data_IF_821959516875
#
_entry.id   IF_821959516875
#
_cell.length_a   1.000
_cell.length_b   1.000
_cell.length_c   1.000
_cell.angle_alpha   90.00
_cell.angle_beta   90.00
_cell.angle_gamma   90.00
#
_symmetry.space_group_name_H-M   'P 1'
#
loop_
_entity.id
_entity.type
_entity.pdbx_description
1 polymer ?
#
# COMPACT_ATOMS: atom_id res chain seq x y z
N UNK A 1 -7.30 66.79 -36.46
CA UNK A 1 -7.41 66.72 -38.13
C UNK A 1 -7.68 65.56 -39.07
N UNK A 2 -8.20 65.33 -39.49
CA UNK A 2 -9.65 64.73 -40.36
C UNK A 2 -8.54 65.05 -42.20
N UNK A 3 -9.03 64.45 -42.84
CA UNK A 3 -10.09 64.29 -43.52
C UNK A 3 -9.49 62.89 -43.90
N UNK A 4 -10.75 61.81 -43.85
CA UNK A 4 -11.98 61.75 -45.05
C UNK A 4 -12.71 61.26 -46.05
N UNK A 5 -13.07 60.13 -46.34
CA UNK A 5 -14.24 60.30 -47.72
C UNK A 5 -15.02 58.89 -47.35
N UNK A 6 -15.94 59.54 -47.78
CA UNK A 6 -17.58 59.07 -47.16
C UNK A 6 -18.04 57.92 -48.43
N UNK A 7 -19.19 57.75 -47.57
CA UNK A 7 -20.27 56.57 -48.80
C UNK A 7 -21.31 57.10 -49.13
N UNK A 8 -21.85 56.49 -50.53
CA UNK A 8 -23.38 56.23 -49.98
C UNK A 8 -23.65 55.03 -50.90
N UNK A 9 -24.98 54.09 -50.29
CA UNK A 9 -25.86 54.37 -49.66
C UNK A 9 -26.65 52.96 -49.95
N UNK A 10 -27.41 52.56 -48.99
CA UNK A 10 -29.25 52.21 -48.05
C UNK A 10 -29.58 51.60 -48.93
N UNK A 11 -30.74 50.52 -48.59
CA UNK A 11 -31.39 50.90 -46.81
C UNK A 11 -31.99 49.54 -46.00
N UNK A 12 -31.90 49.78 -44.62
CA UNK A 12 -32.81 49.18 -43.56
C UNK A 12 -33.92 48.27 -43.96
N UNK A 13 -34.35 46.77 -43.31
CA UNK A 13 -34.70 46.67 -42.33
C UNK A 13 -34.49 45.60 -41.18
N UNK A 14 -34.33 45.52 -39.90
CA UNK A 14 -33.70 44.76 -39.09
C UNK A 14 -34.92 42.96 -39.30
N UNK A 15 -33.94 41.97 -38.71
CA UNK A 15 -34.41 41.27 -37.78
C UNK A 15 -33.26 40.60 -37.15
N UNK A 16 -33.97 40.02 -35.65
CA UNK A 16 -32.13 39.59 -35.13
C UNK A 16 -32.37 37.90 -34.84
N UNK A 17 -31.70 37.08 -35.48
CA UNK A 17 -31.67 35.89 -35.40
C UNK A 17 -31.27 34.87 -33.96
N UNK A 18 -32.21 34.67 -32.85
CA UNK A 18 -32.10 33.84 -32.07
C UNK A 18 -31.39 32.55 -31.73
N UNK A 19 -29.95 32.77 -31.09
CA UNK A 19 -28.99 31.63 -30.89
C UNK A 19 -29.33 29.85 -30.42
N UNK A 20 -29.30 29.22 -30.68
CA UNK A 20 -29.67 27.84 -30.95
C UNK A 20 -29.37 26.84 -29.30
N UNK A 21 -30.55 26.58 -29.28
CA UNK A 21 -30.58 25.75 -27.89
C UNK A 21 -29.18 24.58 -28.21
N UNK A 22 -29.13 23.94 -26.85
CA UNK A 22 -28.50 22.82 -27.00
C UNK A 22 -29.07 21.34 -27.08
N UNK A 23 -29.04 20.32 -27.73
CA UNK A 23 -29.90 18.95 -27.70
C UNK A 23 -29.56 18.63 -26.31
N UNK A 24 -30.60 17.92 -25.81
CA UNK A 24 -30.38 17.22 -24.37
C UNK A 24 -31.04 15.71 -24.64
N UNK A 25 -30.30 14.63 -24.24
CA UNK A 25 -30.52 13.49 -24.72
C UNK A 25 -31.20 12.80 -23.49
N UNK A 26 -32.77 12.62 -23.79
CA UNK A 26 -33.20 11.22 -23.04
C UNK A 26 -33.50 11.72 -21.72
N UNK A 27 -34.52 11.73 -21.23
CA UNK A 27 -35.25 11.95 -20.26
C UNK A 27 -36.93 12.63 -20.19
N UNK A 28 -37.60 12.08 -19.73
CA UNK A 28 -38.98 12.38 -19.93
C UNK A 28 -39.26 13.52 -18.86
N UNK A 29 -39.86 14.58 -19.25
CA UNK A 29 -40.17 15.91 -18.64
C UNK A 29 -41.76 15.32 -17.92
N UNK A 30 -41.60 14.76 -16.99
CA UNK A 30 -42.86 14.97 -16.37
C UNK A 30 -43.14 16.77 -15.79
N UNK A 31 -44.07 17.03 -16.43
CA UNK A 31 -44.20 18.54 -16.11
C UNK A 31 -44.95 18.60 -14.60
N UNK A 32 -44.26 19.60 -14.02
CA UNK A 32 -44.87 19.87 -12.21
C UNK A 32 -45.92 20.81 -12.39
N UNK A 33 -46.77 20.54 -13.90
CA UNK A 33 -48.32 20.99 -13.38
C UNK A 33 -48.89 20.54 -12.33
N UNK A 34 -50.02 21.49 -11.21
CA UNK A 34 -50.27 20.69 -10.54
C UNK A 34 -51.67 20.00 -10.52
N UNK A 35 -51.57 19.04 -10.97
CA UNK A 35 -52.15 18.03 -11.50
C UNK A 35 -52.95 17.27 -10.52
N UNK A 36 -54.50 17.14 -9.44
CA UNK A 36 -55.06 17.13 -8.73
C UNK A 36 -55.57 15.49 -9.85
N UNK A 37 -55.17 14.39 -9.90
CA UNK A 37 -55.62 13.31 -10.33
C UNK A 37 -55.72 12.80 -8.79
N UNK A 38 -56.24 12.46 -8.13
CA UNK A 38 -57.76 11.63 -7.64
C UNK A 38 -57.23 11.77 -5.99
N UNK A 39 -56.57 12.48 -5.68
CA UNK A 39 -56.66 13.43 -4.69
C UNK A 39 -56.48 12.74 -3.32
N UNK A 40 -54.69 11.44 -3.48
CA UNK A 40 -54.00 11.16 -2.91
C UNK A 40 -52.73 12.02 -3.01
N UNK A 41 -52.27 12.67 -2.04
CA UNK A 41 -50.87 13.64 -2.84
C UNK A 41 -49.64 12.49 -2.71
N UNK A 42 -49.36 12.71 -4.06
CA UNK A 42 -48.01 11.45 -4.65
C UNK A 42 -47.18 12.42 -3.13
N UNK A 43 -46.52 11.34 -2.18
CA UNK A 43 -44.99 11.90 -1.31
C UNK A 43 -44.01 12.87 -2.04
N UNK A 44 -44.18 13.80 -2.61
CA UNK A 44 -43.43 14.75 -3.24
C UNK A 44 -42.06 15.11 -1.99
N UNK A 45 -40.84 14.85 -2.76
CA UNK A 45 -39.82 15.15 -1.51
C UNK A 45 -39.98 16.60 -0.77
N UNK A 46 -40.23 17.07 0.33
CA UNK A 46 -40.41 18.53 0.66
C UNK A 46 -39.61 19.24 0.85
N UNK A 47 -39.38 20.32 0.13
CA UNK A 47 -37.93 21.37 -0.65
C UNK A 47 -37.69 21.50 0.62
N UNK A 48 -36.05 21.52 0.77
CA UNK A 48 -35.56 21.84 1.63
C UNK A 48 -35.72 23.46 2.22
N UNK A 49 -35.10 23.30 3.31
CA UNK A 49 -35.23 24.90 4.01
C UNK A 49 -34.13 25.17 3.74
N UNK A 50 -34.09 27.05 3.26
CA UNK A 50 -33.20 28.13 3.15
C UNK A 50 -32.05 27.47 4.25
N UNK A 51 -31.96 27.06 5.55
CA UNK A 51 -31.34 26.65 6.77
C UNK A 51 -30.50 25.44 6.01
N UNK A 52 -31.22 24.57 5.71
CA UNK A 52 -30.96 23.05 5.04
C UNK A 52 -30.12 22.82 3.56
N UNK A 53 -30.50 24.09 2.81
CA UNK A 53 -29.78 24.09 1.75
C UNK A 53 -28.39 24.13 1.56
N UNK A 54 -27.83 25.17 2.72
CA UNK A 54 -26.79 25.86 3.09
C UNK A 54 -25.93 24.79 3.32
N UNK A 55 -26.59 23.72 4.89
CA UNK A 55 -26.23 22.35 5.17
C UNK A 55 -25.69 21.55 3.85
N UNK A 56 -26.59 21.55 3.33
CA UNK A 56 -25.85 20.17 1.88
C UNK A 56 -25.78 21.11 0.89
N UNK A 57 -24.99 22.21 0.82
CA UNK A 57 -23.94 22.75 -0.06
C UNK A 57 -22.58 22.45 0.51
N UNK A 58 -22.80 23.22 1.91
CA UNK A 58 -21.33 22.42 2.80
C UNK A 58 -21.18 21.00 2.54
N UNK A 59 -21.98 20.37 2.67
CA UNK A 59 -21.79 19.10 3.10
C UNK A 59 -21.32 18.32 1.56
N UNK A 60 -21.86 19.09 0.36
CA UNK A 60 -21.41 18.45 -0.61
C UNK A 60 -19.92 19.47 -1.14
N UNK A 61 -19.51 20.41 -0.61
CA UNK A 61 -17.93 20.80 -0.30
C UNK A 61 -17.32 19.59 -0.13
N UNK A 62 -17.06 19.75 1.29
CA UNK A 62 -16.63 18.37 2.51
C UNK A 62 -16.26 16.77 2.12
N UNK A 63 -18.06 16.36 1.20
CA UNK A 63 -18.18 15.47 1.02
C UNK A 63 -18.94 14.30 2.25
N UNK A 64 -19.52 13.69 1.68
CA UNK A 64 -19.98 12.71 2.98
C UNK A 64 -18.77 11.70 3.41
N UNK A 65 -18.88 11.48 4.85
CA UNK A 65 -17.80 10.03 5.16
C UNK A 65 -18.19 8.94 5.05
N UNK A 66 -16.95 8.13 5.02
CA UNK A 66 -17.52 6.47 4.23
C UNK A 66 -18.38 5.85 4.58
N UNK A 67 -18.73 5.70 5.85
CA UNK A 67 -19.46 5.00 6.78
C UNK A 67 -21.12 5.62 6.37
N UNK A 68 -21.31 6.89 6.07
CA UNK A 68 -22.64 7.54 6.01
C UNK A 68 -22.97 7.03 4.58
N UNK A 69 -21.98 7.23 3.70
CA UNK A 69 -21.88 6.84 2.18
C UNK A 69 -22.25 5.44 1.90
N UNK A 70 -21.45 4.58 2.97
CA UNK A 70 -22.10 3.14 2.52
C UNK A 70 -23.45 2.53 3.02
N UNK A 71 -24.03 3.30 4.54
CA UNK A 71 -24.71 3.24 4.78
C UNK A 71 -26.60 4.09 4.19
N UNK A 72 -25.80 4.40 3.50
CA UNK A 72 -26.98 5.89 2.28
C UNK A 72 -27.67 6.71 3.32
N UNK A 73 -27.12 7.39 4.53
CA UNK A 73 -27.57 8.06 5.71
C UNK A 73 -27.11 9.61 5.10
N UNK A 74 -27.75 10.50 5.73
CA UNK A 74 -27.86 11.52 5.26
C UNK A 74 -26.50 11.88 6.38
N UNK A 75 -25.59 12.77 5.95
CA UNK A 75 -24.29 13.39 6.59
C UNK A 75 -24.25 14.52 7.22
N UNK A 76 -23.52 14.68 8.21
CA UNK A 76 -23.73 16.50 8.73
C UNK A 76 -22.51 17.05 8.15
N UNK A 77 -22.38 18.28 8.96
CA UNK A 77 -21.07 19.11 8.73
C UNK A 77 -19.61 18.68 9.66
N UNK A 78 -19.71 18.62 11.15
CA UNK A 78 -18.72 18.15 11.83
C UNK A 78 -18.04 16.71 11.25
N UNK A 79 -16.92 16.82 12.25
CA UNK A 79 -15.99 15.47 12.32
C UNK A 79 -16.19 14.92 13.86
N UNK A 80 -16.71 14.01 14.23
CA UNK A 80 -17.58 13.33 13.70
C UNK A 80 -18.89 13.89 13.24
N UNK A 81 -19.42 13.51 12.09
CA UNK A 81 -20.99 14.54 11.82
C UNK A 81 -21.87 13.73 12.55
N UNK A 82 -22.80 14.23 12.80
CA UNK A 82 -23.93 14.58 13.26
C UNK A 82 -24.62 12.89 13.53
N UNK A 83 -25.16 12.77 12.01
CA UNK A 83 -25.16 11.08 11.89
C UNK A 83 -24.49 9.91 12.54
N UNK A 84 -23.08 10.31 12.21
CA UNK A 84 -22.22 9.21 13.10
C UNK A 84 -22.12 9.49 14.17
N UNK A 85 -22.01 11.01 15.23
CA UNK A 85 -21.99 10.80 16.44
C UNK A 85 -23.21 10.23 17.23
N UNK A 86 -24.46 10.39 17.12
CA UNK A 86 -25.67 9.73 17.70
C UNK A 86 -25.52 8.47 17.12
N UNK A 87 -24.66 7.36 17.33
CA UNK A 87 -24.34 6.14 16.90
C UNK A 87 -22.82 6.01 17.60
N UNK A 88 -22.23 6.67 17.68
CA UNK A 88 -20.83 6.25 18.32
C UNK A 88 -20.77 6.20 19.79
N UNK A 89 -20.51 5.50 20.59
CA UNK A 89 -19.84 4.75 21.85
C UNK A 89 -18.82 5.90 21.84
N UNK A 90 -18.63 6.69 22.91
CA UNK A 90 -17.66 7.88 23.00
C UNK A 90 -15.66 7.23 22.81
N UNK A 91 -16.00 5.68 23.29
CA UNK A 91 -14.83 5.26 23.31
C UNK A 91 -13.98 4.69 22.16
N UNK A 92 -15.35 4.19 21.39
CA UNK A 92 -14.51 2.66 20.26
C UNK A 92 -14.66 3.49 18.78
N UNK A 93 -16.09 4.51 18.60
CA UNK A 93 -16.67 4.55 17.38
C UNK A 93 -15.77 5.73 16.80
N UNK A 94 -14.86 7.02 17.46
CA UNK A 94 -14.72 8.33 16.79
C UNK A 94 -14.03 8.05 15.28
N UNK A 95 -12.86 6.85 15.12
CA UNK A 95 -12.49 6.28 13.74
C UNK A 95 -13.35 5.80 12.73
N UNK A 96 -14.85 6.29 13.44
CA UNK A 96 -15.43 5.63 11.88
C UNK A 96 -16.40 6.49 11.07
N UNK A 97 -15.83 8.00 11.57
CA UNK A 97 -16.10 9.33 10.59
C UNK A 97 -15.07 9.82 9.64
N UNK A 98 -14.69 8.92 8.75
CA UNK A 98 -13.27 9.21 8.07
C UNK A 98 -14.42 9.81 6.25
N UNK A 99 -13.54 11.00 6.07
CA UNK A 99 -13.68 11.65 4.51
C UNK A 99 -13.10 11.63 3.72
N UNK A 100 -11.61 11.06 4.26
CA UNK A 100 -10.54 11.24 3.22
C UNK A 100 -11.05 9.42 2.66
N UNK A 101 -9.56 9.45 2.12
CA UNK A 101 -9.67 8.47 0.77
C UNK A 101 -8.95 7.25 1.96
N UNK A 102 -9.37 5.83 1.45
CA UNK A 102 -8.39 4.69 2.38
C UNK A 102 -6.99 4.75 1.97
N UNK A 103 -6.25 5.14 1.04
CA UNK A 103 -4.69 5.36 1.13
C UNK A 103 -4.45 6.76 1.46
N UNK A 104 -5.19 7.60 1.96
CA UNK A 104 -4.85 9.14 2.92
C UNK A 104 -4.86 8.70 3.80
N UNK A 105 -4.80 7.40 4.66
CA UNK A 105 -4.65 6.83 6.21
C UNK A 105 -3.81 6.75 6.28
N UNK A 106 -2.83 6.07 5.36
CA UNK A 106 -1.66 5.29 5.73
C UNK A 106 -0.34 6.12 4.88
N UNK A 107 0.63 6.46 5.50
CA UNK A 107 1.91 7.42 5.02
C UNK A 107 2.89 6.12 4.78
N UNK A 108 3.41 4.92 5.23
CA UNK A 108 4.21 3.92 5.71
C UNK A 108 4.70 4.07 4.08
N UNK A 109 4.27 3.61 3.10
CA UNK A 109 5.04 3.14 1.84
C UNK A 109 4.88 5.26 1.46
N UNK A 110 4.56 5.45 1.64
CA UNK A 110 4.94 7.09 0.58
C UNK A 110 5.94 8.08 1.23
N UNK A 111 6.47 7.53 2.49
CA UNK A 111 7.15 7.97 3.35
C UNK A 111 8.41 8.58 2.35
N UNK A 112 8.91 7.23 1.74
CA UNK A 112 10.08 6.88 0.94
C UNK A 112 11.47 6.75 2.18
N UNK A 113 11.90 5.98 3.27
CA UNK A 113 12.63 6.30 3.94
C UNK A 113 13.95 5.69 3.34
N UNK A 114 13.51 4.84 2.73
CA UNK A 114 14.73 3.43 1.55
C UNK A 114 15.26 4.42 0.64
N UNK A 115 14.10 5.06 -0.23
CA UNK A 115 14.50 6.13 -1.03
C UNK A 115 15.21 7.02 -1.03
N UNK A 116 15.02 7.61 0.03
CA UNK A 116 15.83 8.79 0.64
C UNK A 116 17.47 8.72 1.09
N UNK A 117 17.55 7.15 1.56
CA UNK A 117 18.62 6.42 2.09
C UNK A 117 19.49 6.08 0.69
N UNK A 118 18.96 6.02 -0.03
CA UNK A 118 19.73 5.33 -1.35
C UNK A 118 20.44 6.81 -1.94
N UNK A 119 19.46 7.79 -2.56
CA UNK A 119 19.40 8.96 -2.75
C UNK A 119 20.75 9.85 -2.09
N UNK A 120 20.66 9.85 -1.14
CA UNK A 120 21.57 10.27 -0.26
C UNK A 120 23.02 9.63 -0.27
N UNK A 121 23.08 8.26 -0.28
CA UNK A 121 24.36 7.37 -0.67
C UNK A 121 25.20 7.55 -2.29
N UNK A 122 23.69 7.28 -2.69
CA UNK A 122 24.32 7.65 -4.77
C UNK A 122 24.11 8.67 -4.56
N UNK A 123 24.07 9.89 -4.57
CA UNK A 123 25.04 10.94 -4.67
C UNK A 123 25.96 11.15 -3.84
N UNK A 124 26.44 10.94 -2.53
CA UNK A 124 27.92 10.76 -2.21
C UNK A 124 28.91 10.35 -2.88
N UNK A 125 28.30 9.06 -3.32
CA UNK A 125 29.15 8.05 -4.03
C UNK A 125 29.32 8.43 -5.43
N UNK A 126 28.65 9.22 -6.06
CA UNK A 126 29.35 9.99 -7.41
C UNK A 126 30.17 11.10 -7.30
N UNK A 127 29.95 11.99 -6.30
CA UNK A 127 30.90 12.52 -5.88
C UNK A 127 32.05 12.67 -5.39
N UNK A 128 32.48 11.30 -4.84
CA UNK A 128 33.84 11.10 -4.09
C UNK A 128 34.33 10.25 -5.50
N UNK A 129 33.53 9.00 -5.90
CA UNK A 129 34.52 8.23 -6.69
C UNK A 129 34.44 8.63 -8.03
N UNK A 130 33.67 9.70 -9.04
CA UNK A 130 33.26 9.35 -10.05
C UNK A 130 32.73 8.28 -11.33
N UNK A 131 32.20 7.27 -10.43
CA UNK A 131 32.08 6.00 -10.82
C UNK A 131 31.57 5.97 -12.21
N UNK A 132 32.58 4.39 -13.18
CA UNK A 132 32.22 4.30 -14.96
C UNK A 132 31.44 3.40 -14.60
N UNK A 133 30.79 2.76 -16.07
CA UNK A 133 30.22 1.97 -16.42
C UNK A 133 31.21 1.37 -17.40
N UNK A 134 31.86 0.20 -16.88
CA UNK A 134 32.65 -0.94 -17.58
C UNK A 134 32.28 -2.20 -18.06
N UNK A 135 30.68 -2.25 -17.92
CA UNK A 135 30.29 -3.56 -18.91
C UNK A 135 29.70 -4.36 -17.80
N UNK A 136 30.46 -4.20 -16.41
CA UNK A 136 29.91 -5.41 -15.04
C UNK A 136 28.84 -4.89 -14.53
N UNK A 137 28.32 -5.99 -14.40
CA UNK A 137 27.09 -6.77 -14.08
C UNK A 137 27.04 -7.39 -12.83
N UNK A 138 25.94 -7.58 -12.17
CA UNK A 138 25.58 -8.14 -11.13
C UNK A 138 24.33 -8.70 -11.12
N UNK A 139 24.16 -10.32 -10.61
CA UNK A 139 22.83 -11.10 -10.56
C UNK A 139 22.55 -11.22 -9.28
N UNK A 140 21.25 -10.70 -8.32
CA UNK A 140 20.88 -10.76 -7.15
C UNK A 140 19.30 -11.98 -7.49
N UNK A 141 19.64 -12.82 -6.32
CA UNK A 141 18.30 -13.60 -6.12
C UNK A 141 18.32 -13.75 -4.30
N UNK A 142 17.32 -13.86 -3.60
CA UNK A 142 17.26 -14.28 -1.89
C UNK A 142 17.26 -16.30 -2.41
N UNK A 143 17.22 -16.62 -3.74
CA UNK A 143 17.12 -17.99 -3.82
C UNK A 143 18.08 -18.36 -4.96
N UNK A 144 19.48 -18.11 -4.78
CA UNK A 144 20.66 -18.60 -5.53
C UNK A 144 20.27 -19.80 -6.17
N UNK A 145 19.72 -21.04 -5.15
CA UNK A 145 19.20 -22.04 -6.00
C UNK A 145 18.54 -22.60 -7.06
N UNK A 146 18.38 -21.04 -7.37
CA UNK A 146 17.00 -21.19 -8.74
C UNK A 146 17.23 -20.30 -9.61
N UNK A 147 16.87 -20.56 -10.88
CA UNK A 147 17.49 -19.59 -11.98
C UNK A 147 17.11 -18.33 -11.98
N UNK A 148 16.45 -18.13 -10.97
CA UNK A 148 15.50 -16.61 -11.01
C UNK A 148 16.10 -15.45 -10.02
N UNK A 149 16.49 -14.68 -10.81
CA UNK A 149 17.56 -13.49 -10.52
C UNK A 149 17.36 -12.36 -10.78
N UNK A 150 17.44 -11.03 -10.47
CA UNK A 150 17.47 -9.41 -11.26
C UNK A 150 19.01 -9.30 -11.55
N UNK A 151 19.58 -9.33 -13.02
CA UNK A 151 20.72 -8.80 -13.84
C UNK A 151 20.93 -7.19 -14.11
N UNK A 152 21.81 -6.40 -13.37
CA UNK A 152 21.62 -5.34 -13.90
C UNK A 152 23.20 -5.05 -13.93
N UNK A 153 23.44 -3.67 -14.76
CA UNK A 153 25.02 -3.34 -15.30
C UNK A 153 25.30 -2.44 -13.84
N UNK A 154 26.64 -2.06 -13.56
CA UNK A 154 26.91 -1.37 -12.28
C UNK A 154 27.65 -0.86 -12.71
N UNK A 155 27.98 0.49 -11.58
CA UNK A 155 28.44 1.67 -12.12
C UNK A 155 30.19 1.34 -11.03
N UNK A 156 31.45 1.29 -11.52
CA UNK A 156 32.40 0.63 -11.32
C UNK A 156 33.42 1.70 -11.11
N UNK A 157 34.38 1.98 -9.38
CA UNK A 157 35.37 3.03 -9.40
C UNK A 157 36.76 2.43 -9.12
N UNK A 158 37.80 2.80 -9.51
CA UNK A 158 39.53 2.36 -9.75
C UNK A 158 39.61 2.59 -8.28
N UNK A 159 39.65 1.25 -7.39
CA UNK A 159 40.19 1.61 -6.14
C UNK A 159 41.20 0.84 -5.21
N UNK A 160 42.35 1.20 -5.20
CA UNK A 160 43.36 0.81 -4.06
C UNK A 160 42.72 -0.77 -3.12
N UNK A 161 43.19 -1.95 -3.58
CA UNK A 161 42.53 -3.34 -2.72
C UNK A 161 42.55 -3.33 -1.02
N UNK A 162 42.16 -3.38 -0.13
CA UNK A 162 42.41 -3.43 1.39
C UNK A 162 43.12 -5.06 0.97
N UNK A 163 43.81 -4.60 2.84
CA UNK A 163 44.91 -5.81 2.75
C UNK A 163 44.31 -7.64 2.60
N UNK A 164 42.89 -7.47 3.40
CA UNK A 164 42.10 -8.75 2.64
C UNK A 164 42.02 -9.32 0.99
N UNK A 165 42.14 -7.86 0.86
CA UNK A 165 41.50 -8.15 -0.90
C UNK A 165 42.77 -8.26 -1.82
N UNK A 166 43.43 -7.87 -1.28
CA UNK A 166 44.92 -7.68 -1.80
C UNK A 166 45.65 -9.21 -1.75
N UNK A 167 45.58 -9.95 -0.58
CA UNK A 167 45.95 -11.19 -0.18
C UNK A 167 45.13 -12.25 -1.06
N UNK A 168 43.89 -11.76 -1.07
CA UNK A 168 42.91 -12.91 -1.73
C UNK A 168 43.33 -12.94 -3.57
N UNK A 169 43.75 -11.64 -3.66
CA UNK A 169 43.96 -11.23 -5.11
C UNK A 169 45.62 -11.61 -5.13
N UNK A 170 46.49 -12.10 -4.57
CA UNK A 170 48.03 -12.04 -4.64
C UNK A 170 48.43 -10.40 -5.61
N UNK A 171 47.76 -9.33 -5.78
CA UNK A 171 48.50 -8.02 -6.21
C UNK A 171 47.80 -6.77 -5.29
N UNK A 172 48.37 -6.05 -5.10
CA UNK A 172 48.04 -4.70 -4.51
C UNK A 172 48.12 -3.78 -5.30
N UNK A 173 47.82 -3.77 -6.79
CA UNK A 173 47.39 -2.96 -7.95
C UNK A 173 45.72 -2.28 -7.61
N UNK A 174 45.69 -1.15 -8.08
CA UNK A 174 44.03 -0.48 -7.81
C UNK A 174 43.72 -1.26 -8.90
N UNK A 175 42.30 -1.79 -8.61
CA UNK A 175 41.43 -2.24 -9.85
C UNK A 175 39.81 -1.84 -9.67
N UNK A 176 39.15 -2.18 -11.10
CA UNK A 176 37.85 -1.56 -10.62
C UNK A 176 37.14 -2.63 -9.46
N UNK A 177 36.53 -1.97 -8.95
CA UNK A 177 35.37 -2.49 -7.67
C UNK A 177 34.05 -1.86 -8.00
N UNK A 178 33.00 -2.77 -8.23
CA UNK A 178 31.61 -2.35 -7.96
C UNK A 178 31.07 -1.74 -7.09
N UNK A 179 30.55 -0.20 -7.31
CA UNK A 179 30.06 0.55 -6.19
C UNK A 179 28.65 0.24 -5.94
N UNK A 180 27.76 0.24 -6.92
CA UNK A 180 26.14 0.50 -6.78
C UNK A 180 25.80 -0.12 -8.32
N UNK A 181 24.29 0.04 -8.15
CA UNK A 181 23.49 -0.71 -9.79
C UNK A 181 23.75 0.67 -10.56
N UNK A 182 23.60 0.48 -11.64
CA UNK A 182 23.59 1.95 -12.97
C UNK A 182 22.27 1.78 -13.03
N UNK A 183 21.58 2.71 -11.89
CA UNK A 183 19.88 3.28 -12.08
C UNK A 183 19.85 4.02 -13.06
N UNK A 184 20.55 4.87 -13.96
CA UNK A 184 20.01 5.64 -14.81
C UNK A 184 20.19 4.88 -16.54
N UNK A 185 20.97 3.37 -16.52
CA UNK A 185 20.40 2.69 -17.37
C UNK A 185 19.52 1.30 -17.66
N UNK A 186 18.75 1.28 -15.57
CA UNK A 186 18.03 0.57 -15.56
C UNK A 186 16.74 0.96 -14.84
N UNK A 187 15.43 0.60 -15.63
CA UNK A 187 14.26 0.49 -14.47
C UNK A 187 14.29 -0.60 -13.46
N UNK A 188 15.16 -0.47 -12.66
CA UNK A 188 15.55 -0.93 -11.33
C UNK A 188 13.68 -1.55 -10.40
N UNK A 189 12.97 -0.29 -10.53
CA UNK A 189 11.58 -0.92 -9.71
C UNK A 189 11.02 -2.18 -10.81
N UNK A 190 10.66 -1.84 -12.33
CA UNK A 190 10.20 -2.68 -12.83
C UNK A 190 10.83 -3.91 -12.63
N UNK A 191 12.47 -3.84 -12.73
CA UNK A 191 12.92 -5.34 -12.46
C UNK A 191 12.90 -6.01 -11.69
N UNK A 192 12.60 -4.95 -9.81
CA UNK A 192 11.94 -5.90 -8.93
C UNK A 192 10.65 -6.68 -8.83
N UNK A 193 9.68 -5.34 -9.27
CA UNK A 193 8.10 -5.97 -9.98
C UNK A 193 8.37 -7.45 -10.36
N UNK A 194 9.09 -7.16 -11.56
CA UNK A 194 9.06 -9.06 -11.93
C UNK A 194 9.70 -10.05 -11.54
N UNK A 195 11.20 -9.41 -10.48
CA UNK A 195 11.38 -10.51 -9.69
C UNK A 195 10.91 -11.21 -8.87
N UNK A 196 9.55 -10.41 -7.96
CA UNK A 196 8.92 -10.34 -7.15
C UNK A 196 7.69 -11.53 -7.31
N UNK A 197 7.51 -11.06 -8.29
CA UNK A 197 6.31 -12.13 -8.98
C UNK A 197 6.68 -13.43 -9.60
N UNK A 198 8.12 -13.69 -9.77
CA UNK A 198 8.88 -15.15 -9.93
C UNK A 198 8.56 -15.76 -8.95
N UNK A 199 9.37 -14.73 -7.83
CA UNK A 199 9.41 -15.70 -6.61
C UNK A 199 8.67 -15.85 -5.75
N UNK A 200 7.29 -15.24 -5.66
CA UNK A 200 6.24 -15.06 -4.99
C UNK A 200 5.74 -16.31 -4.29
N UNK A 201 5.69 -17.33 -5.53
CA UNK A 201 5.44 -18.73 -5.15
C UNK A 201 6.68 -19.34 -3.70
N UNK A 202 8.02 -18.86 -3.91
CA UNK A 202 8.95 -19.42 -2.81
C UNK A 202 8.59 -19.21 -1.66
N UNK A 203 8.30 -17.62 -2.02
CA UNK A 203 8.29 -16.52 -0.38
C UNK A 203 6.94 -16.92 0.45
N UNK A 204 6.09 -17.68 -0.50
CA UNK A 204 4.54 -17.95 0.20
C UNK A 204 5.12 -19.64 1.12
N UNK A 205 5.88 -20.64 0.22
CA UNK A 205 5.86 -21.96 0.65
C UNK A 205 6.92 -21.68 1.82
N UNK A 206 8.00 -21.00 1.72
CA UNK A 206 9.12 -20.45 2.97
C UNK A 206 8.91 -19.60 3.78
N UNK A 207 7.47 -19.23 3.79
CA UNK A 207 7.22 -18.13 4.75
C UNK A 207 6.86 -19.15 6.53
N UNK A 208 7.68 -18.26 7.32
CA UNK A 208 7.51 -19.59 8.40
C UNK A 208 6.48 -18.83 9.56
N UNK A 209 5.69 -18.11 9.17
CA UNK A 209 4.32 -18.18 9.91
C UNK A 209 3.47 -18.86 9.44
N UNK A 210 2.94 -19.81 10.18
CA UNK A 210 1.85 -20.91 9.53
C UNK A 210 0.26 -19.95 9.59
N UNK A 211 0.22 -18.55 10.22
CA UNK A 211 -0.81 -17.82 10.10
C UNK A 211 -0.76 -16.92 8.92
N UNK A 212 0.46 -16.53 8.28
CA UNK A 212 0.28 -15.97 7.42
C UNK A 212 0.41 -16.73 6.44
N UNK A 213 1.23 -18.02 5.84
CA UNK A 213 1.42 -19.08 5.09
C UNK A 213 0.22 -19.33 4.70
N UNK A 214 -0.51 -19.83 5.68
CA UNK A 214 -2.16 -20.62 5.12
C UNK A 214 -3.21 -19.33 4.32
N UNK A 215 -2.79 -18.30 5.06
CA UNK A 215 -3.29 -17.23 4.60
C UNK A 215 -3.13 -16.68 3.17
N UNK A 216 -1.94 -17.35 2.75
CA UNK A 216 -1.16 -16.62 1.58
C UNK A 216 -1.89 -17.63 0.57
N UNK A 217 -1.26 -18.98 0.88
CA UNK A 217 -2.03 -20.31 0.07
C UNK A 217 -3.46 -20.37 -0.23
N UNK A 218 -4.27 -19.92 1.07
CA UNK A 218 -5.92 -19.99 0.82
C UNK A 218 -6.13 -18.62 -0.47
N UNK A 219 -5.80 -17.36 -0.44
CA UNK A 219 -5.65 -16.29 -1.16
C UNK A 219 -5.12 -16.99 -2.80
N UNK A 220 -4.02 -17.59 -2.77
CA UNK A 220 -3.56 -18.12 -3.90
C UNK A 220 -4.22 -18.95 -4.86
N UNK A 221 -4.89 -20.16 -3.67
CA UNK A 221 -6.17 -20.77 -4.45
C UNK A 221 -7.14 -20.35 -5.06
N UNK A 222 -7.91 -19.07 -3.97
CA UNK A 222 -9.18 -18.52 -4.93
C UNK A 222 -9.05 -17.32 -6.08
N UNK A 223 -7.38 -17.26 -6.59
CA UNK A 223 -7.00 -16.44 -7.21
C UNK A 223 -6.74 -17.17 -8.34
N UNK A 224 -6.25 -18.89 -8.75
CA UNK A 224 -6.33 -19.24 -9.57
C UNK A 224 -7.48 -19.98 -9.86
N UNK A 225 -8.67 -19.92 -8.98
CA UNK A 225 -10.27 -20.53 -9.44
C UNK A 225 -10.93 -18.83 -10.05
N UNK A 226 -10.34 -17.81 -9.51
CA UNK A 226 -11.09 -16.56 -10.40
C UNK A 226 -10.31 -15.40 -10.11
N UNK A 227 -9.70 -14.90 -11.33
CA UNK A 227 -8.50 -13.86 -11.29
C UNK A 227 -9.39 -12.86 -10.75
N UNK A 228 -8.84 -12.08 -9.60
CA UNK A 228 -9.75 -11.50 -8.77
C UNK A 228 -8.38 -10.33 -8.19
N UNK A 229 -8.31 -9.26 -8.29
CA UNK A 229 -7.46 -7.92 -8.82
C UNK A 229 -7.27 -7.19 -7.31
N UNK A 230 -8.01 -7.84 -6.54
CA UNK A 230 -7.71 -7.48 -5.06
C UNK A 230 -6.67 -8.30 -4.50
N UNK A 231 -6.88 -9.85 -4.66
CA UNK A 231 -6.12 -10.69 -4.43
C UNK A 231 -4.59 -11.03 -4.69
N UNK A 232 -4.96 -10.48 -6.01
CA UNK A 232 -3.37 -10.16 -6.83
C UNK A 232 -3.03 -8.89 -6.09
N UNK A 233 -3.29 -8.18 -6.15
CA UNK A 233 -2.52 -6.60 -5.32
C UNK A 233 -2.25 -6.75 -3.76
N UNK A 234 -2.73 -7.68 -3.26
CA UNK A 234 -2.55 -7.91 -1.82
C UNK A 234 -1.48 -8.89 -1.93
N UNK A 235 -1.27 -9.87 -2.44
CA UNK A 235 -0.27 -10.89 -3.03
C UNK A 235 1.36 -9.97 -3.24
N UNK A 236 0.58 -9.36 -4.36
CA UNK A 236 2.00 -8.49 -5.08
C UNK A 236 2.67 -7.55 -3.86
N UNK A 237 1.66 -6.79 -3.11
CA UNK A 237 2.15 -6.09 -1.97
C UNK A 237 2.94 -6.60 -0.89
N UNK A 238 2.54 -7.66 -0.88
CA UNK A 238 2.86 -8.69 0.23
C UNK A 238 4.60 -9.39 -0.22
N UNK A 239 4.62 -9.54 -1.41
CA UNK A 239 5.44 -9.90 -1.86
C UNK A 239 6.75 -8.68 -1.79
N UNK A 240 6.35 -7.91 -2.56
CA UNK A 240 7.49 -6.35 -2.33
C UNK A 240 7.56 -6.16 -0.66
N UNK A 241 6.81 -5.86 0.07
CA UNK A 241 7.40 -6.03 1.96
C UNK A 241 8.13 -7.35 1.89
N UNK A 242 8.25 -8.34 1.85
CA UNK A 242 9.22 -9.53 1.87
C UNK A 242 10.71 -9.26 1.14
N UNK A 243 10.40 -8.76 0.05
CA UNK A 243 11.59 -7.80 -0.35
C UNK A 243 12.18 -6.60 0.36
N UNK A 244 11.59 -6.39 0.93
CA UNK A 244 12.31 -5.33 2.20
C UNK A 244 12.61 -5.69 3.48
N UNK A 245 12.20 -7.07 3.84
CA UNK A 245 12.51 -7.72 5.47
C UNK A 245 14.04 -7.72 5.53
N UNK A 246 14.33 -7.37 6.37
CA UNK A 246 15.87 -7.63 6.78
C UNK A 246 15.95 -9.23 7.06
N UNK A 247 14.82 -9.96 7.36
CA UNK A 247 15.16 -11.30 7.58
C UNK A 247 15.76 -12.05 6.08
N UNK A 248 15.75 -11.41 5.05
CA UNK A 248 15.94 -12.08 3.85
C UNK A 248 16.85 -11.10 3.43
N UNK A 249 18.27 -12.18 3.19
CA UNK A 249 19.04 -11.73 2.77
C UNK A 249 19.39 -11.78 1.33
N UNK A 250 19.96 -10.81 0.32
CA UNK A 250 20.33 -11.22 -1.00
C UNK A 250 21.50 -11.51 -0.98
N UNK A 251 21.56 -12.72 -2.41
CA UNK A 251 22.91 -13.12 -2.46
C UNK A 251 23.30 -12.52 -4.01
N UNK A 252 24.24 -12.12 -4.35
CA UNK A 252 24.71 -10.92 -5.16
C UNK A 252 26.23 -11.80 -5.44
N UNK A 253 26.00 -12.02 -6.93
CA UNK A 253 27.08 -12.00 -8.15
C UNK A 253 27.67 -11.82 -8.64
N UNK A 254 28.57 -10.84 -8.70
CA UNK A 254 29.64 -10.13 -10.00
C UNK A 254 30.12 -10.99 -11.12
N UNK A 255 29.78 -10.29 -12.20
CA UNK A 255 30.02 -11.21 -13.87
C UNK A 255 30.79 -10.02 -14.18
N UNK A 256 32.34 -9.76 -13.90
CA UNK A 256 33.23 -9.04 -14.61
C UNK A 256 33.01 -8.66 -16.09
N UNK A 257 32.84 -7.06 -16.54
CA UNK A 257 32.92 -6.82 -17.83
C UNK A 257 34.36 -7.04 -18.98
N UNK A 258 35.25 -7.37 -18.27
CA UNK A 258 36.23 -7.63 -18.90
C UNK A 258 37.06 -9.02 -18.98
N UNK A 259 37.07 -9.78 -20.06
CA UNK A 259 37.91 -10.47 -20.76
C UNK A 259 38.92 -11.73 -20.29
N UNK A 260 38.39 -12.42 -19.54
CA UNK A 260 39.37 -13.57 -18.04
C UNK A 260 39.50 -13.35 -17.17
N UNK A 261 38.52 -12.05 -16.23
CA UNK A 261 38.09 -12.20 -14.84
C UNK A 261 37.04 -12.81 -14.44
N UNK A 262 36.55 -13.74 -13.60
CA UNK A 262 35.98 -14.79 -13.29
C UNK A 262 34.80 -14.27 -12.25
N UNK A 263 33.56 -14.52 -12.41
CA UNK A 263 32.75 -14.63 -11.25
C UNK A 263 32.71 -14.75 -10.23
N UNK A 264 32.89 -13.12 -8.81
CA UNK A 264 32.90 -13.23 -7.50
C UNK A 264 31.77 -12.88 -6.94
N UNK A 265 32.20 -13.72 -5.52
CA UNK A 265 30.34 -13.41 -4.66
C UNK A 265 30.68 -12.08 -3.92
N UNK A 266 29.97 -10.81 -3.81
CA UNK A 266 29.64 -9.78 -3.02
C UNK A 266 29.50 -10.21 -1.45
N UNK A 267 29.78 -9.67 -0.88
CA UNK A 267 29.61 -10.07 0.64
C UNK A 267 29.24 -8.72 1.36
N UNK A 268 28.89 -9.04 2.49
CA UNK A 268 28.44 -7.55 3.51
C UNK A 268 30.27 -7.78 4.20
N UNK A 269 30.24 -6.49 4.63
CA UNK A 269 31.87 -5.89 4.43
C UNK A 269 31.72 -6.38 6.18
N UNK A 270 32.93 -6.90 6.69
CA UNK A 270 33.80 -7.33 7.97
C UNK A 270 34.27 -5.99 8.83
N UNK A 271 34.67 -5.21 7.84
CA UNK A 271 35.53 -3.98 8.23
C UNK A 271 34.66 -2.84 7.98
N UNK A 272 34.92 -1.73 8.61
CA UNK A 272 35.05 -0.20 8.42
C UNK A 272 35.14 0.27 7.61
N UNK A 273 36.80 -0.34 6.80
CA UNK A 273 37.36 0.52 5.86
C UNK A 273 37.36 -0.11 4.54
N UNK A 274 36.56 -1.22 4.45
CA UNK A 274 35.82 -1.72 3.28
C UNK A 274 34.98 -1.05 2.38
N UNK A 275 34.74 -0.91 1.32
CA UNK A 275 33.63 -0.42 0.61
C UNK A 275 32.39 -1.52 0.87
N UNK A 276 31.50 -0.73 1.56
CA UNK A 276 30.09 -1.29 1.46
C UNK A 276 29.45 -1.62 0.76
N UNK A 277 29.77 -1.75 -0.46
CA UNK A 277 28.64 -2.40 -1.78
C UNK A 277 27.71 -3.22 -1.79
N UNK A 278 27.44 -4.02 -0.30
CA UNK A 278 26.34 -5.30 -0.14
C UNK A 278 25.30 -4.20 0.45
N UNK A 279 25.38 -3.42 1.43
CA UNK A 279 24.65 -2.53 1.66
C UNK A 279 24.15 -1.37 0.82
N UNK A 280 24.91 -1.17 0.17
CA UNK A 280 24.56 -0.37 -0.99
C UNK A 280 24.15 -0.47 -2.31
N UNK A 281 23.80 -2.11 -2.90
CA UNK A 281 23.11 -2.16 -3.70
C UNK A 281 21.64 -3.29 -2.74
N UNK A 282 21.37 -3.15 -1.70
CA UNK A 282 20.53 -4.03 -1.06
C UNK A 282 19.61 -2.32 -0.53
N UNK A 283 19.98 -1.19 -1.02
CA UNK A 283 19.54 0.40 -0.47
C UNK A 283 19.28 0.48 -1.40
N UNK A 284 19.65 0.40 -2.94
CA UNK A 284 19.11 0.61 -4.17
C UNK A 284 17.22 -0.28 -4.85
N UNK A 285 17.78 -2.29 -4.04
CA UNK A 285 16.93 -2.66 -4.57
C UNK A 285 15.58 -2.57 -3.70
N UNK A 286 16.07 -1.87 -1.91
CA UNK A 286 15.00 -1.84 -1.08
C UNK A 286 14.25 -0.39 -1.99
N UNK A 287 15.05 0.22 -2.29
CA UNK A 287 14.13 1.65 -2.44
C UNK A 287 13.52 1.89 -3.72
N UNK A 288 13.74 0.68 -4.82
CA UNK A 288 13.23 0.19 -5.91
C UNK A 288 11.77 -0.79 -5.44
N UNK A 289 12.00 -1.55 -4.70
CA UNK A 289 10.74 -1.96 -4.14
C UNK A 289 9.81 -0.72 -3.33
N UNK A 290 10.45 -0.08 -2.58
CA UNK A 290 9.09 0.66 -1.59
C UNK A 290 8.47 1.57 -2.23
N UNK A 291 9.24 2.16 -3.84
CA UNK A 291 8.93 2.51 -4.91
C UNK A 291 7.21 2.04 -5.96
N UNK A 292 7.94 0.36 -5.78
CA UNK A 292 6.54 -0.17 -6.19
C UNK A 292 5.54 -0.51 -5.21
N UNK A 293 5.74 -0.99 -4.10
CA UNK A 293 5.05 -0.84 -3.13
C UNK A 293 4.36 0.69 -2.58
N UNK A 294 4.72 1.76 -2.56
CA UNK A 294 3.97 2.56 -2.72
C UNK A 294 2.42 2.82 -3.88
N UNK A 295 3.18 2.38 -4.90
CA UNK A 295 1.80 1.98 -5.73
C UNK A 295 0.80 1.16 -6.21
N UNK A 296 1.40 -0.07 -5.33
CA UNK A 296 0.59 -1.31 -5.40
C UNK A 296 -0.28 -1.11 -4.02
N UNK A 297 0.05 -0.67 -2.94
CA UNK A 297 -0.51 0.25 -1.56
C UNK A 297 -1.48 1.00 -2.16
N UNK A 298 -1.33 1.90 -2.79
CA UNK A 298 -2.14 3.04 -3.43
C UNK A 298 -3.28 2.72 -4.19
N UNK A 299 -3.20 1.85 -4.96
CA UNK A 299 -4.01 0.88 -6.05
C UNK A 299 -4.99 0.20 -5.16
N UNK A 300 -4.23 -0.46 -4.49
CA UNK A 300 -4.82 -1.94 -3.67
C UNK A 300 -5.81 -0.77 -2.65
N UNK A 301 -5.88 0.14 -2.08
CA UNK A 301 -6.12 0.98 -0.94
C UNK A 301 -7.64 1.44 -1.39
N UNK A 302 -7.10 1.98 -3.17
CA UNK A 302 -8.48 2.80 -3.93
C UNK A 302 -9.20 1.59 -4.38
N UNK A 303 -8.38 0.79 -4.69
CA UNK A 303 -9.76 -0.64 -5.14
C UNK A 303 -10.93 -0.94 -4.16
N UNK A 304 -10.54 -1.38 -2.34
CA UNK A 304 -10.64 -1.45 -1.75
C UNK A 304 -12.05 -0.41 -1.34
N UNK A 305 -11.54 0.88 -1.26
CA UNK A 305 -12.30 1.76 -1.13
C UNK A 305 -14.03 2.16 -2.02
N UNK A 306 -13.40 1.59 -3.06
CA UNK A 306 -14.35 1.43 -4.46
C UNK A 306 -15.44 0.59 -4.09
N UNK A 307 -15.10 -0.30 -4.05
CA UNK A 307 -15.75 -1.65 -3.74
C UNK A 307 -16.36 -1.82 -2.39
N UNK A 308 -16.04 -1.51 -1.34
CA UNK A 308 -16.51 -1.18 0.23
C UNK A 308 -17.44 -0.28 -0.45
N UNK A 309 -17.18 1.13 -0.87
CA UNK A 309 -18.30 1.91 -1.21
C UNK A 309 -19.39 1.47 -1.99
N UNK A 310 -19.28 0.93 -3.00
CA UNK A 310 -20.29 0.84 -3.70
C UNK A 310 -21.27 -0.42 -3.00
N UNK A 311 -22.23 -0.10 -2.64
CA UNK A 311 -23.19 -1.07 -1.75
C UNK A 311 -24.20 -1.86 -3.02
N UNK A 312 -24.04 -1.90 -4.01
CA UNK A 312 -24.36 -2.79 -5.16
C UNK A 312 -24.04 -4.53 -5.34
N UNK A 313 -22.15 -4.27 -5.05
CA UNK A 313 -21.38 -5.02 -5.42
C UNK A 313 -21.20 -5.73 -3.98
N UNK A 314 -21.22 -7.20 -4.52
CA UNK A 314 -21.00 -8.16 -3.14
C UNK A 314 -19.60 -8.01 -2.81
N UNK A 315 -19.24 -8.31 -1.57
CA UNK A 315 -17.76 -8.23 -0.89
C UNK A 315 -18.20 -9.62 -0.02
N UNK A 316 -17.28 -10.61 -0.02
CA UNK A 316 -17.08 -11.64 0.84
C UNK A 316 -15.55 -11.85 1.31
N UNK A 317 -15.41 -13.32 1.82
CA UNK A 317 -14.05 -13.89 1.87
C UNK A 317 -12.54 -13.34 1.29
N UNK A 318 -13.33 -13.21 -0.39
CA UNK A 318 -11.69 -12.18 -0.70
C UNK A 318 -11.62 -11.30 -0.07
N UNK A 319 -12.37 -10.37 -0.14
CA UNK A 319 -12.34 -9.27 0.49
C UNK A 319 -11.40 -9.07 1.98
N UNK A 320 -12.31 -9.87 3.08
CA UNK A 320 -11.49 -10.15 4.28
C UNK A 320 -9.95 -10.40 4.27
N UNK A 321 -9.63 -11.73 3.39
CA UNK A 321 -7.94 -12.26 2.94
C UNK A 321 -7.52 -10.74 2.72
N UNK A 322 -7.75 -10.35 1.48
CA UNK A 322 -7.03 -8.92 1.07
C UNK A 322 -7.15 -8.10 2.74
N UNK A 323 -7.89 -7.58 3.11
CA UNK A 323 -7.68 -6.89 4.18
C UNK A 323 -6.82 -7.33 5.54
N UNK A 324 -6.70 -9.08 5.79
CA UNK A 324 -5.98 -9.45 6.43
C UNK A 324 -4.21 -9.29 5.78
N UNK A 325 -4.04 -9.84 4.44
CA UNK A 325 -2.94 -9.73 3.96
C UNK A 325 -2.28 -8.26 3.96
N UNK A 326 -3.27 -7.22 3.78
CA UNK A 326 -2.42 -5.93 3.31
C UNK A 326 -2.75 -5.52 4.78
N UNK A 327 -3.30 -5.97 5.70
CA UNK A 327 -3.03 -5.67 7.48
C UNK A 327 -1.08 -5.58 8.13
N UNK A 328 -1.39 -7.67 7.61
CA UNK A 328 -0.08 -7.90 7.96
C UNK A 328 1.04 -7.22 7.54
N UNK A 329 1.11 -7.12 6.08
CA UNK A 329 1.67 -6.12 5.00
C UNK A 329 1.97 -4.31 6.35
N UNK A 330 1.15 -3.84 6.83
CA UNK A 330 1.13 -3.25 7.59
C UNK A 330 2.22 -2.94 8.90
N UNK A 331 1.41 -4.16 9.45
CA UNK A 331 2.41 -4.88 10.67
C UNK A 331 4.20 -4.93 10.68
N UNK A 332 4.39 -5.86 9.40
CA UNK A 332 6.11 -5.56 8.73
C UNK A 332 6.35 -4.35 8.48
N UNK A 333 5.57 -3.40 8.10
CA UNK A 333 6.03 -2.04 7.69
C UNK A 333 5.95 -1.22 9.18
N UNK A 334 4.89 -0.90 10.15
CA UNK A 334 5.21 -0.38 11.44
C UNK A 334 6.32 -1.40 12.22
N UNK A 335 6.32 -2.36 12.09
CA UNK A 335 7.98 -2.82 13.08
C UNK A 335 8.75 -2.00 12.09
N UNK A 336 8.98 -1.89 10.58
CA UNK A 336 10.65 -1.44 10.39
C UNK A 336 10.66 -0.01 10.63
N UNK A 337 9.73 0.98 10.55
CA UNK A 337 9.43 2.18 11.21
C UNK A 337 10.28 2.19 12.95
N UNK A 338 9.46 1.31 13.40
CA UNK A 338 9.75 0.91 15.05
C UNK A 338 11.37 0.49 15.05
N UNK A 339 11.85 0.06 14.42
CA UNK A 339 13.06 0.01 14.38
C UNK A 339 14.15 1.28 14.75
N UNK A 340 13.40 2.47 13.65
CA UNK A 340 14.16 3.68 13.70
C UNK A 340 13.86 4.22 15.12
N UNK A 341 12.86 4.05 16.29
CA UNK A 341 12.63 4.55 17.40
C UNK A 341 13.83 4.21 18.25
N UNK A 342 15.37 3.65 17.97
CA UNK A 342 16.07 2.71 18.70
C UNK A 342 16.86 3.71 18.63
N UNK A 343 17.48 4.04 19.76
CA UNK A 343 18.86 4.92 20.14
C UNK A 343 20.09 4.95 18.88
N UNK A 344 20.22 4.14 18.81
CA UNK A 344 21.64 4.00 17.68
C UNK A 344 21.44 4.37 16.33
N UNK A 345 19.93 4.12 15.84
CA UNK A 345 19.43 4.16 14.50
C UNK A 345 19.27 5.45 14.58
N UNK A 346 18.85 6.23 15.72
CA UNK A 346 17.41 7.40 15.52
C UNK A 346 18.69 8.52 14.83
N UNK A 347 20.13 8.78 14.89
CA UNK A 347 20.53 9.71 13.96
C UNK A 347 20.96 9.70 12.60
N UNK A 348 20.38 8.57 11.96
CA UNK A 348 20.46 8.55 10.67
C UNK A 348 19.01 7.85 10.05
N UNK A 349 17.74 8.74 10.89
CA UNK A 349 16.41 8.53 10.05
C UNK A 349 16.79 10.08 9.10
N UNK A 350 16.15 9.74 8.08
CA UNK A 350 16.62 10.77 6.92
C UNK A 350 15.29 11.82 6.72
N UNK A 351 13.87 11.53 7.59
CA UNK A 351 12.97 12.66 7.61
C UNK A 351 12.62 13.62 8.30
N UNK A 352 11.35 14.65 7.51
CA UNK A 352 11.39 15.31 8.84
C UNK A 352 10.75 15.07 9.95
N UNK A 353 9.44 14.13 9.82
CA UNK A 353 8.48 13.57 10.80
C UNK A 353 9.31 12.14 11.60
N UNK A 354 8.99 12.30 12.38
CA UNK A 354 9.30 11.40 13.41
C UNK A 354 8.94 9.95 12.85
N UNK A 355 9.61 8.73 13.26
CA UNK A 355 9.08 7.44 12.99
C UNK A 355 7.39 7.34 13.49
N UNK A 356 7.59 7.71 14.98
CA UNK A 356 6.27 7.63 15.72
C UNK A 356 5.37 8.06 15.14
N UNK A 357 5.02 9.46 14.00
CA UNK A 357 4.18 9.83 13.56
C UNK A 357 2.97 8.82 12.40
N UNK A 358 3.98 7.92 12.38
CA UNK A 358 3.95 6.34 10.98
C UNK A 358 3.62 5.34 11.82
N UNK A 359 4.04 5.03 12.61
CA UNK A 359 4.04 3.41 13.72
C UNK A 359 2.63 4.03 14.27
N UNK A 360 1.90 4.70 14.34
CA UNK A 360 0.38 4.53 14.72
C UNK A 360 -0.51 4.70 14.05
N UNK A 361 -0.46 4.79 12.45
CA UNK A 361 -1.35 4.64 11.62
C UNK A 361 -1.99 3.70 11.41
N UNK A 362 -1.11 2.31 11.46
CA UNK A 362 -1.67 1.00 11.04
C UNK A 362 -3.06 0.76 12.20
N UNK A 363 -3.13 0.66 13.42
CA UNK A 363 -4.26 0.02 14.14
C UNK A 363 -5.40 1.63 14.52
N UNK A 364 -5.42 2.20 13.46
CA UNK A 364 -6.34 3.49 12.86
C UNK A 364 -7.39 2.63 11.72
N UNK A 365 -6.09 2.34 10.92
CA UNK A 365 -6.77 2.00 9.77
C UNK A 365 -7.31 0.21 10.42
N UNK A 366 -6.87 -0.37 11.11
CA UNK A 366 -7.28 -1.60 11.27
C UNK A 366 -8.54 -1.33 11.68
N UNK A 367 -8.98 -0.45 12.61
CA UNK A 367 -10.06 -0.57 13.39
C UNK A 367 -11.06 0.12 12.16
N UNK A 368 -10.62 1.09 11.46
CA UNK A 368 -11.40 1.12 10.32
C UNK A 368 -11.73 -0.16 9.35
N UNK A 369 -11.17 -0.55 8.73
CA UNK A 369 -10.96 -1.63 8.22
C UNK A 369 -12.69 -2.80 8.72
N UNK A 370 -12.09 -2.57 9.57
CA UNK A 370 -13.28 -3.98 10.71
C UNK A 370 -13.90 -3.00 10.54
N UNK A 371 -14.43 -1.76 10.94
CA UNK A 371 -15.43 -0.88 10.79
C UNK A 371 -16.31 -1.20 9.00
N UNK A 372 -15.31 -1.61 8.78
CA UNK A 372 -16.12 -1.09 6.98
C UNK A 372 -16.70 -2.70 6.47
N UNK A 373 -16.18 -3.55 6.73
CA UNK A 373 -16.05 -4.88 6.64
C UNK A 373 -17.30 -5.30 7.47
N UNK A 374 -17.39 -5.09 8.35
CA UNK A 374 -18.89 -5.83 9.70
C UNK A 374 -19.79 -4.61 8.62
N UNK A 375 -19.96 -3.26 8.34
CA UNK A 375 -20.74 -2.83 7.98
C UNK A 375 -21.52 -3.59 6.58
N UNK A 376 -20.54 -3.82 6.06
CA UNK A 376 -20.31 -5.30 4.23
C UNK A 376 -20.97 -6.05 4.55
N UNK A 377 -20.61 -6.56 6.01
CA UNK A 377 -21.28 -8.13 6.41
C UNK A 377 -20.09 -9.17 5.31
N UNK A 378 -18.67 -8.59 5.46
CA UNK A 378 -17.62 -9.24 4.93
C UNK A 378 -16.46 -9.74 6.06
N UNK A 379 -16.73 -10.04 7.12
CA UNK A 379 -16.49 -10.52 8.09
C UNK A 379 -16.95 -11.75 8.62
N UNK A 380 -15.72 -12.88 8.72
CA UNK A 380 -16.68 -13.94 9.34
C UNK A 380 -16.94 -13.87 10.27
N UNK A 381 -17.89 -14.54 10.72
CA UNK A 381 -18.22 -15.15 12.20
C UNK A 381 -17.95 -16.04 13.13
N UNK A 382 -16.30 -15.34 13.62
CA UNK A 382 -15.76 -16.18 14.60
C UNK A 382 -16.06 -16.07 16.05
N UNK A 383 -15.47 -17.29 16.46
CA UNK A 383 -15.63 -17.71 17.99
C UNK A 383 -14.50 -18.48 18.61
N UNK A 384 -14.59 -18.19 19.94
CA UNK A 384 -13.52 -19.18 20.81
C UNK A 384 -14.23 -20.82 20.47
N UNK A 385 -13.60 -21.73 19.96
CA UNK A 385 -14.35 -23.21 19.93
C UNK A 385 -13.72 -23.75 21.51
N UNK A 386 -14.49 -24.70 21.82
CA UNK A 386 -14.12 -25.71 23.33
C UNK A 386 -13.07 -25.85 23.38
N UNK A 387 -11.75 -26.38 22.48
CA UNK A 387 -10.57 -26.51 22.73
C UNK A 387 -9.82 -25.31 22.99
N UNK A 388 -10.43 -23.84 22.88
CA UNK A 388 -9.74 -22.17 23.17
C UNK A 388 -9.16 -22.08 21.84
N UNK A 389 -9.83 -22.65 20.48
CA UNK A 389 -8.85 -22.08 19.15
C UNK A 389 -9.92 -20.80 18.79
N UNK A 390 -9.49 -20.64 17.73
CA UNK A 390 -10.08 -19.65 16.96
C UNK A 390 -11.13 -20.70 16.04
N UNK A 391 -12.28 -20.60 15.90
CA UNK A 391 -13.15 -21.47 14.99
C UNK A 391 -14.00 -20.55 14.06
N UNK A 392 -14.97 -20.72 13.13
CA UNK A 392 -16.32 -19.77 12.58
C UNK A 392 -17.41 -20.44 12.78
N UNK A 393 -18.57 -19.86 12.52
CA UNK A 393 -19.68 -20.20 12.46
C UNK A 393 -20.39 -20.14 11.07
N UNK A 394 -19.58 -19.59 10.07
CA UNK A 394 -20.15 -19.58 8.85
C UNK A 394 -19.97 -20.84 8.00
N UNK A 395 -21.43 -20.79 7.04
CA UNK A 395 -21.30 -22.35 6.30
C UNK A 395 -20.64 -22.62 4.97
N UNK A 396 -19.70 -21.18 4.28
CA UNK A 396 -19.26 -21.71 3.64
C UNK A 396 -18.03 -22.68 4.06
N UNK A 397 -17.69 -23.63 3.19
CA UNK A 397 -16.37 -24.95 3.35
C UNK A 397 -15.47 -24.20 2.89
N UNK A 398 -15.19 -22.99 2.16
CA UNK A 398 -13.91 -22.45 1.99
C UNK A 398 -13.87 -21.91 3.39
N UNK A 399 -14.06 -21.45 4.02
CA UNK A 399 -14.18 -20.08 5.20
C UNK A 399 -14.13 -21.36 6.28
N UNK A 400 -14.84 -21.82 6.14
CA UNK A 400 -14.79 -23.05 7.61
C UNK A 400 -13.08 -24.02 7.30
N UNK A 401 -12.39 -24.26 6.21
CA UNK A 401 -11.80 -25.02 6.29
C UNK A 401 -10.32 -24.45 6.37
N UNK A 402 -10.46 -22.83 5.96
CA UNK A 402 -9.53 -21.87 6.27
C UNK A 402 -9.19 -21.43 7.96
N UNK A 403 -10.60 -21.23 8.43
CA UNK A 403 -9.85 -21.33 10.11
C UNK A 403 -9.43 -23.04 10.43
N UNK A 404 -9.97 -23.75 10.31
CA UNK A 404 -9.65 -25.01 10.67
C UNK A 404 -7.75 -25.43 10.49
N UNK A 405 -7.31 -24.63 9.03
CA UNK A 405 -5.76 -24.76 8.98
C UNK A 405 -5.33 -23.91 9.65
N UNK A 406 -5.28 -22.88 9.97
CA UNK A 406 -5.44 -21.81 10.89
C UNK A 406 -4.64 -22.36 11.94
N UNK A 407 -5.69 -22.93 12.73
CA UNK A 407 -5.20 -23.93 14.38
C UNK A 407 -4.73 -22.75 15.56
N UNK A 408 -5.38 -21.66 15.35
CA UNK A 408 -4.66 -20.73 15.82
C UNK A 408 -5.45 -20.28 17.53
N UNK A 409 -4.48 -20.42 18.32
CA UNK A 409 -5.20 -20.09 19.83
C UNK A 409 -6.26 -18.68 20.13
N UNK A 410 -6.86 -18.63 20.57
CA UNK A 410 -7.77 -17.37 20.59
C UNK A 410 -7.13 -16.57 21.25
N UNK A 411 -6.87 -16.99 22.14
CA UNK A 411 -6.68 -16.25 23.54
C UNK A 411 -4.59 -15.67 22.82
N UNK A 412 -4.20 -16.28 22.49
CA UNK A 412 -3.26 -15.44 22.05
C UNK A 412 -3.36 -14.51 21.15
N UNK A 413 -4.49 -14.46 19.84
CA UNK A 413 -4.82 -13.46 19.14
C UNK A 413 -5.42 -12.50 20.37
N UNK A 414 -6.54 -12.39 20.90
CA UNK A 414 -6.73 -11.38 22.26
C UNK A 414 -5.48 -10.95 23.22
N UNK A 415 -4.20 -11.67 23.33
CA UNK A 415 -3.23 -11.28 24.09
C UNK A 415 -2.21 -9.71 22.79
N UNK A 416 -2.28 -10.57 21.73
CA UNK A 416 -1.37 -9.81 20.76
C UNK A 416 -2.38 -8.37 20.06
N UNK A 417 -3.61 -8.24 20.56
CA UNK A 417 -4.30 -7.14 20.13
C UNK A 417 -4.60 -6.51 21.33
N UNK A 418 -4.09 -6.69 22.70
CA UNK A 418 -3.83 -5.65 23.55
C UNK A 418 -2.11 -5.19 23.85
N UNK A 419 -1.90 -6.03 23.71
CA UNK A 419 -0.16 -5.88 23.92
C UNK A 419 1.25 -6.87 22.79
N UNK A 420 1.00 -6.19 21.91
CA UNK A 420 2.30 -6.70 21.05
C UNK A 420 3.68 -5.91 21.36
N UNK A 421 4.50 -6.64 22.07
CA UNK A 421 6.08 -6.45 22.28
C UNK A 421 6.74 -6.13 20.96
N UNK A 422 7.28 -4.97 20.98
CA UNK A 422 7.97 -4.81 20.08
C UNK A 422 9.50 -5.44 19.99
N UNK A 423 9.75 -6.26 19.19
CA UNK A 423 11.67 -7.01 19.23
C UNK A 423 12.45 -6.46 18.11
N UNK A 424 12.87 -5.96 18.21
CA UNK A 424 13.86 -5.16 16.79
C UNK A 424 15.09 -6.21 16.40
N UNK A 425 14.93 -7.74 17.34
CA UNK A 425 15.58 -8.74 16.13
C UNK A 425 14.68 -9.75 15.75
N UNK A 426 13.36 -9.45 15.48
CA UNK A 426 12.54 -10.32 14.74
C UNK A 426 11.58 -9.28 14.25
N UNK A 427 11.37 -9.34 13.12
CA UNK A 427 10.25 -8.28 11.87
C UNK A 427 8.82 -8.56 12.40
N UNK A 428 8.33 -10.03 12.53
CA UNK A 428 7.06 -10.92 13.05
C UNK A 428 6.88 -10.27 14.75
N UNK A 429 7.75 -9.73 15.35
CA UNK A 429 7.40 -9.47 16.26
C UNK A 429 6.00 -8.29 16.77
N UNK A 430 5.36 -7.48 15.56
CA UNK A 430 4.13 -7.07 15.93
C UNK A 430 3.45 -8.10 15.14
N UNK A 431 3.27 -9.36 14.73
CA UNK A 431 2.44 -10.20 13.99
C UNK A 431 0.94 -9.94 14.83
N UNK A 432 -0.13 -10.27 13.99
CA UNK A 432 -1.61 -10.12 14.42
C UNK A 432 -1.64 -8.72 15.50
N UNK A 433 -1.01 -8.07 15.48
CA UNK A 433 -1.32 -6.98 16.05
C UNK A 433 -2.62 -5.99 15.89
N UNK A 434 -2.47 -5.83 14.18
CA UNK A 434 -3.81 -5.21 13.34
C UNK A 434 -4.68 -6.45 13.10
N UNK A 435 -3.91 -7.79 12.21
CA UNK A 435 -4.90 -8.58 11.84
C UNK A 435 -5.71 -9.15 13.10
N UNK A 436 -5.75 -9.22 14.46
CA UNK A 436 -6.39 -9.58 15.21
C UNK A 436 -7.94 -8.44 15.49
N UNK A 437 -7.70 -7.80 14.96
CA UNK A 437 -9.15 -6.85 14.67
C UNK A 437 -10.01 -7.09 13.35
N UNK A 438 -9.69 -7.87 12.97
CA UNK A 438 -10.39 -8.54 11.87
C UNK A 438 -10.94 -10.22 12.18
N UNK A 439 -9.80 -11.00 13.16
CA UNK A 439 -10.02 -12.01 13.29
C UNK A 439 -11.01 -12.34 13.94
N UNK A 440 -10.59 -11.39 15.20
CA UNK A 440 -11.50 -11.28 16.59
C UNK A 440 -13.02 -11.36 16.58
N UNK A 441 -13.87 -11.86 17.13
CA UNK A 441 -15.03 -11.55 17.44
C UNK A 441 -15.58 -10.32 16.76
N UNK A 442 -16.43 -9.86 15.70
CA UNK A 442 -17.28 -8.27 15.71
C UNK A 442 -17.94 -8.40 16.74
N UNK A 443 -18.09 -8.38 17.99
CA UNK A 443 -19.08 -8.64 19.12
C UNK A 443 -19.31 -7.11 18.78
N UNK A 444 -21.19 -6.73 18.43
CA UNK A 444 -21.54 -5.57 18.38
C UNK A 444 -21.83 -5.05 20.29
N UNK A 445 -20.94 -4.49 20.20
CA UNK A 445 -21.13 -4.19 21.80
C UNK A 445 -22.50 -2.79 21.64
#
# INVERSE_FOLDING_TARGET
>A
MTYLANTPTAPIINEIPIAPHPLNRGGVRMDTSDGSLNGKPRHARARFTPARRKEVQEVRKIGACIRCRILRKNCGRGTPCDTCRKVLAPRVWRTGCVRTRLHEQLDLYSAGVQVVLSQNRINLLKEQLHPINNGTVIDMSHYPETEIHISAPTLVALLEPSENQAETRGNKDAYHQVIMIDQDAEDLPDKVERYMRAVLNIFIEREPSKFMRVTLETAQQLLSDENDDLLKKALELWGLVEIIDRERQWTILEKPGAEGEQPRWIKESQSGNDADIYTMICMQLNAAAERRANNTSKSLLSLMHRLLQDSKIKIGFKMFLTALIFLNCVEKSTWAFKAWEQDHLRPGWPLERDPSAFTQQGGNLAGLLKMLLAIRKALPQTIRNEEGKLATKDQDPIVSAYFEKLDLDYDTIAARQKDSQFSPADSRSLELTFCSHLLLPNVPA
#
